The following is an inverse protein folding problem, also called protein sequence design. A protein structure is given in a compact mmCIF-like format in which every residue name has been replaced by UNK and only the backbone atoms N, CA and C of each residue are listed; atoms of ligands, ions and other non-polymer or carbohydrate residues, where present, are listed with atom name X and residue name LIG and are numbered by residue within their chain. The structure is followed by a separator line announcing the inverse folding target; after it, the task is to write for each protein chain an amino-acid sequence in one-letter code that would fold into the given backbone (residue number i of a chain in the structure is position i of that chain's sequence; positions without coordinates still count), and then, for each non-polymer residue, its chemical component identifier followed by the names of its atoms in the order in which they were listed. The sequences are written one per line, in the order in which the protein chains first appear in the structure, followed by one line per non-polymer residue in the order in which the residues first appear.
data_IF_061819984342
#
_entry.id   IF_061819984342
#
_cell.length_a   1.000
_cell.length_b   1.000
_cell.length_c   1.000
_cell.angle_alpha   90.00
_cell.angle_beta   90.00
_cell.angle_gamma   90.00
#
_symmetry.space_group_name_H-M   'P 1'
#
loop_
_entity.id
_entity.type
_entity.pdbx_description
1 polymer ?
#
# COMPACT_ATOMS: atom_id res chain seq x y z
N UNK A 1 0.76 -6.08 -4.11
CA UNK A 1 1.49 -7.39 -3.97
C UNK A 1 2.12 -8.26 -5.00
N UNK A 2 1.16 -8.30 -6.40
CA UNK A 2 2.19 -9.61 -7.25
C UNK A 2 3.18 -8.12 -8.04
N UNK A 3 2.94 -6.96 -8.23
CA UNK A 3 3.92 -6.01 -8.68
C UNK A 3 4.91 -5.82 -8.23
N UNK A 4 5.01 -5.59 -6.84
CA UNK A 4 5.79 -5.84 -6.12
C UNK A 4 6.99 -6.81 -6.14
N UNK A 5 6.52 -8.24 -5.83
CA UNK A 5 6.97 -9.18 -5.97
C UNK A 5 8.24 -9.79 -7.06
N UNK A 6 6.97 -8.87 -8.56
CA UNK A 6 8.13 -8.92 -9.71
C UNK A 6 9.30 -8.18 -9.49
N UNK A 7 8.76 -6.94 -9.68
CA UNK A 7 10.18 -5.69 -9.26
C UNK A 7 10.99 -6.43 -8.49
N UNK A 8 10.97 -7.24 -7.20
CA UNK A 8 11.87 -7.71 -6.63
C UNK A 8 12.72 -8.67 -7.07
N UNK A 9 11.93 -10.06 -7.63
CA UNK A 9 12.88 -10.93 -8.44
C UNK A 9 13.55 -10.56 -9.99
N UNK A 10 12.66 -9.24 -10.59
CA UNK A 10 13.90 -9.21 -11.75
C UNK A 10 14.83 -8.04 -11.44
N UNK A 11 14.64 -7.17 -10.44
CA UNK A 11 15.57 -6.09 -10.33
C UNK A 11 15.99 -6.61 -8.44
N UNK A 12 15.98 -6.86 -7.87
CA UNK A 12 16.43 -7.26 -6.41
C UNK A 12 16.33 -6.06 -6.01
N UNK A 13 15.03 -5.22 -6.26
CA UNK A 13 14.90 -3.96 -5.43
C UNK A 13 13.70 -4.33 -4.13
N UNK A 14 14.40 -3.83 -3.26
CA UNK A 14 13.44 -4.44 -1.93
C UNK A 14 12.29 -3.96 -1.25
N UNK A 15 11.82 -2.73 -2.23
CA UNK A 15 10.57 -2.15 -2.35
C UNK A 15 8.88 -3.47 -1.58
N UNK A 16 9.23 -4.61 -2.17
CA UNK A 16 8.63 -5.50 -1.48
C UNK A 16 8.27 -5.91 -0.02
N UNK A 17 9.39 -6.21 0.64
CA UNK A 17 10.48 -6.52 1.87
C UNK A 17 9.28 -5.49 2.79
N UNK A 18 9.03 -4.29 2.28
CA UNK A 18 8.50 -3.47 3.36
C UNK A 18 6.77 -3.78 3.66
N UNK A 19 6.38 -4.68 2.79
CA UNK A 19 4.98 -5.33 3.49
C UNK A 19 5.17 -5.94 5.21
N UNK A 20 6.18 -6.17 5.08
CA UNK A 20 6.79 -7.00 6.27
C UNK A 20 7.37 -6.05 7.01
N UNK A 21 7.51 -5.15 7.27
CA UNK A 21 8.31 -3.84 7.79
C UNK A 21 7.01 -3.23 8.90
N UNK A 22 7.36 -3.72 9.87
CA UNK A 22 5.94 -2.89 11.15
C UNK A 22 6.10 -3.30 12.22
N UNK A 23 7.79 -2.61 12.04
CA UNK A 23 8.78 -3.31 13.38
C UNK A 23 8.44 -1.68 14.18
N UNK A 24 8.04 -0.19 13.89
CA UNK A 24 7.46 0.70 14.20
C UNK A 24 5.78 0.67 15.13
N UNK A 25 4.88 -0.55 14.88
CA UNK A 25 3.76 -0.70 15.77
C UNK A 25 4.19 -1.84 16.76
N UNK A 26 3.80 -1.45 17.95
CA UNK A 26 3.97 -2.42 19.19
C UNK A 26 3.88 -3.50 19.27
N UNK A 27 2.58 -3.57 19.21
CA UNK A 27 2.15 -5.03 19.41
C UNK A 27 2.25 -5.75 18.06
N UNK A 28 2.44 -5.10 16.80
CA UNK A 28 2.42 -6.27 15.39
C UNK A 28 3.78 -6.57 15.42
N UNK A 29 5.07 -6.10 16.17
CA UNK A 29 6.20 -6.29 15.73
C UNK A 29 6.20 -7.48 16.49
N UNK A 30 5.82 -8.09 17.42
CA UNK A 30 6.29 -9.39 18.05
C UNK A 30 5.45 -10.64 17.42
N UNK A 31 4.88 -10.30 16.95
CA UNK A 31 3.66 -11.38 16.24
C UNK A 31 4.57 -12.35 15.05
N UNK A 32 4.36 -13.46 15.24
CA UNK A 32 5.08 -14.60 14.45
C UNK A 32 4.04 -15.56 13.93
N UNK A 33 3.72 -16.15 12.77
CA UNK A 33 5.08 -15.70 11.99
C UNK A 33 4.99 -14.18 11.39
N UNK A 34 6.12 -13.72 11.01
CA UNK A 34 6.33 -12.73 10.01
C UNK A 34 5.32 -12.38 8.67
N UNK A 35 5.62 -12.94 8.16
CA UNK A 35 5.45 -13.14 6.79
C UNK A 35 3.23 -13.30 6.72
N UNK A 36 2.80 -14.06 7.49
CA UNK A 36 1.73 -14.04 8.03
C UNK A 36 0.91 -12.86 8.55
N UNK A 37 0.84 -12.63 9.48
CA UNK A 37 0.94 -11.14 10.18
C UNK A 37 1.05 -9.87 9.61
N UNK A 38 1.82 -10.11 8.78
CA UNK A 38 2.40 -8.78 7.59
C UNK A 38 1.47 -9.09 6.88
N UNK A 39 0.94 -10.13 5.91
CA UNK A 39 -0.19 -9.78 5.28
C UNK A 39 -1.72 -9.81 5.34
N UNK A 40 -1.52 -9.78 6.65
CA UNK A 40 -2.80 -10.05 7.30
C UNK A 40 -3.26 -8.56 7.73
N UNK A 41 -2.47 -7.70 7.98
CA UNK A 41 -2.47 -6.28 8.49
C UNK A 41 -2.49 -5.59 7.55
N UNK A 42 -1.82 -5.87 6.52
CA UNK A 42 -1.46 -4.89 5.10
C UNK A 42 -3.02 -5.46 4.12
N UNK A 43 -3.62 -6.76 4.35
CA UNK A 43 -4.77 -6.99 3.76
C UNK A 43 -6.31 -6.24 4.67
N UNK A 44 -6.32 -6.26 5.83
CA UNK A 44 -7.00 -5.41 6.48
C UNK A 44 -7.08 -4.21 6.25
N UNK A 45 -6.05 -3.49 6.43
CA UNK A 45 -5.50 -1.96 6.00
C UNK A 45 -6.22 -1.68 4.60
N UNK A 46 -5.59 -2.32 3.61
CA UNK A 46 -6.40 -1.86 2.06
C UNK A 46 -7.77 -2.82 2.11
N UNK A 47 -8.34 -2.83 2.88
CA UNK A 47 -9.91 -3.56 3.09
C UNK A 47 -10.70 -2.22 3.21
N UNK A 48 -10.20 -1.96 4.58
CA UNK A 48 -11.05 -0.80 5.51
C UNK A 48 -10.63 0.88 4.79
N UNK A 49 -9.47 0.40 4.14
CA UNK A 49 -8.65 2.42 3.30
C UNK A 49 -10.01 1.94 2.33
N UNK A 50 -10.49 0.90 1.94
CA UNK A 50 -11.21 0.85 0.46
C UNK A 50 -12.78 1.52 0.51
N UNK A 51 -13.34 0.61 2.04
CA UNK A 51 -14.34 0.93 2.84
C UNK A 51 -14.67 2.55 2.91
N UNK A 52 -13.89 3.03 3.62
CA UNK A 52 -13.61 4.60 4.23
C UNK A 52 -13.94 4.96 3.26
N UNK A 53 -12.68 5.31 2.11
CA UNK A 53 -12.96 6.54 1.19
C UNK A 53 -13.91 6.41 -0.37
N UNK A 54 -14.62 4.92 -0.13
CA UNK A 54 -16.12 5.09 -0.63
C UNK A 54 -17.14 5.62 -0.05
N UNK A 55 -17.01 5.13 1.03
CA UNK A 55 -18.32 5.84 1.83
C UNK A 55 -17.93 7.58 1.96
N UNK A 56 -16.88 8.08 2.31
CA UNK A 56 -16.33 9.38 2.00
C UNK A 56 -16.19 10.20 0.76
N UNK A 57 -16.25 9.25 -0.40
CA UNK A 57 -16.71 9.92 -1.03
C UNK A 57 -18.45 9.90 -1.91
N UNK A 58 -18.79 9.27 -1.24
CA UNK A 58 -20.35 8.97 -1.18
C UNK A 58 -21.10 10.22 -0.95
N UNK A 59 -20.39 10.99 0.12
CA UNK A 59 -21.53 12.19 0.43
C UNK A 59 -20.86 12.52 -0.46
N UNK A 60 -20.13 13.38 -1.31
CA UNK A 60 -20.21 13.99 -2.27
C UNK A 60 -20.27 13.04 -3.82
N UNK A 61 -21.08 12.37 -3.90
CA UNK A 61 -21.44 11.49 -5.53
C UNK A 61 -20.17 11.80 -5.93
N UNK A 62 -19.11 11.19 -5.51
CA UNK A 62 -17.61 11.26 -5.87
C UNK A 62 -16.47 9.84 -6.00
N UNK A 63 -18.05 8.81 -5.72
CA UNK A 63 -17.06 7.50 -6.02
C UNK A 63 -16.72 6.91 -6.65
N UNK A 64 -17.18 7.18 -7.85
CA UNK A 64 -17.41 6.87 -9.33
C UNK A 64 -16.33 7.89 -10.10
N UNK A 65 -15.25 8.14 -9.41
CA UNK A 65 -14.32 8.84 -9.74
C UNK A 65 -12.83 8.47 -10.27
N UNK A 66 -11.96 7.48 -10.91
CA UNK A 66 -10.87 6.54 -11.28
C UNK A 66 -9.97 7.43 -10.27
N UNK A 67 -9.63 8.60 -10.69
CA UNK A 67 -8.67 9.85 -10.22
C UNK A 67 -8.54 9.81 -8.77
N UNK A 68 -9.44 9.92 -8.16
CA UNK A 68 -9.42 9.98 -6.72
C UNK A 68 -8.80 8.77 -6.35
N UNK A 69 -9.43 7.42 -6.10
CA UNK A 69 -8.79 6.50 -5.40
C UNK A 69 -7.22 6.15 -6.35
N UNK A 70 -6.64 6.60 -7.46
CA UNK A 70 -5.32 6.44 -7.73
C UNK A 70 -4.67 7.63 -6.89
N UNK A 71 -5.06 9.12 -7.10
CA UNK A 71 -4.86 9.90 -6.29
C UNK A 71 -4.59 9.44 -4.68
N UNK A 72 -5.13 9.25 -4.17
CA UNK A 72 -5.07 8.67 -2.53
C UNK A 72 -4.49 7.96 -2.00
N UNK A 73 -4.53 6.60 -2.62
CA UNK A 73 -3.08 5.23 -2.80
C UNK A 73 -2.29 5.67 -3.27
N UNK A 74 -2.04 6.62 -4.35
CA UNK A 74 -0.32 7.09 -4.30
C UNK A 74 0.10 7.96 -3.31
N UNK A 75 -0.92 8.54 -3.38
CA UNK A 75 -0.07 10.37 -2.21
C UNK A 75 -0.03 9.15 -0.78
N UNK A 76 -1.01 8.83 -0.43
CA UNK A 76 -1.30 8.37 1.00
C UNK A 76 0.00 6.84 1.01
N UNK A 77 -0.01 5.97 0.22
CA UNK A 77 1.13 4.74 -0.10
C UNK A 77 2.55 5.57 -0.01
N UNK A 78 2.38 6.54 -0.69
CA UNK A 78 4.12 6.99 -1.00
C UNK A 78 4.30 7.93 0.21
N UNK A 79 3.56 8.58 0.83
CA UNK A 79 3.56 8.99 2.15
C UNK A 79 4.03 8.28 3.58
N UNK A 80 3.51 6.76 3.73
CA UNK A 80 3.65 6.36 4.29
C UNK A 80 4.77 5.12 4.16
N UNK A 81 5.68 5.71 3.04
CA UNK A 81 6.35 4.44 2.51
C UNK A 81 8.18 5.32 3.80
N UNK A 82 7.88 6.32 4.21
CA UNK A 82 8.76 7.36 5.01
C UNK A 82 9.07 6.86 6.59
N UNK A 83 7.67 5.88 6.78
CA UNK A 83 7.77 5.01 7.70
C UNK A 83 9.11 3.82 7.97
N UNK A 84 9.51 3.85 6.92
CA UNK A 84 10.82 2.98 6.94
C UNK A 84 12.09 3.62 7.48
N UNK A 85 11.75 4.90 7.56
CA UNK A 85 12.91 5.66 8.84
C UNK A 85 12.85 5.30 10.28
N UNK A 86 12.20 4.47 10.45
CA UNK A 86 11.38 4.15 11.94
C UNK A 86 11.94 2.82 12.01
N UNK A 87 12.59 2.06 11.38
CA UNK A 87 12.77 0.74 11.04
C UNK A 87 13.97 0.68 10.85
N UNK A 88 15.06 -0.45 10.73
CA UNK A 88 16.59 -0.84 10.24
C UNK A 88 16.34 -1.41 8.93
N UNK A 89 15.32 -2.18 8.98
CA UNK A 89 14.26 -3.16 7.81
C UNK A 89 14.99 -2.12 6.65
N UNK A 90 14.87 -2.90 5.46
CA UNK A 90 14.92 -2.15 4.14
C UNK A 90 13.54 -2.34 3.46
N UNK A 91 13.23 -1.31 2.79
CA UNK A 91 13.84 -0.11 2.31
C UNK A 91 14.54 0.80 2.94
N UNK A 92 15.89 1.48 2.64
CA UNK A 92 15.82 2.64 3.80
C UNK A 92 15.49 4.10 2.49
N UNK A 93 14.92 4.73 3.64
CA UNK A 93 13.80 6.11 3.31
C UNK A 93 14.06 6.37 2.25
N UNK A 94 15.78 6.87 2.10
CA UNK A 94 16.15 7.29 0.58
C UNK A 94 16.14 7.42 -0.56
N UNK A 95 15.51 5.77 -0.30
CA UNK A 95 15.42 5.05 -1.36
C UNK A 95 14.82 5.34 -2.23
N UNK A 96 15.09 6.49 -3.35
CA UNK A 96 14.53 6.74 -4.41
C UNK A 96 13.85 5.91 -5.23
N UNK A 97 14.52 4.61 -5.41
CA UNK A 97 14.07 3.50 -6.64
C UNK A 97 12.86 2.54 -5.88
N UNK A 98 13.20 2.22 -4.70
CA UNK A 98 12.18 1.36 -4.05
C UNK A 98 10.84 2.72 -3.83
N UNK A 99 10.63 3.71 -3.37
CA UNK A 99 9.62 5.03 -3.05
C UNK A 99 8.78 4.52 -4.74
N UNK A 100 9.77 4.37 -6.27
CA UNK A 100 8.57 4.61 -6.99
C UNK A 100 8.40 3.41 -7.40
N UNK A 101 8.60 2.59 -7.18
CA UNK A 101 8.29 1.46 -7.30
C UNK A 101 6.76 0.82 -6.35
N UNK A 102 6.94 1.63 -5.02
CA UNK A 102 6.12 1.27 -3.81
C UNK A 102 4.55 2.10 -4.41
N UNK A 103 4.78 3.50 -4.89
CA UNK A 103 3.89 4.16 -5.04
C UNK A 103 3.42 3.75 -6.46
N UNK A 104 3.97 3.38 -7.14
CA UNK A 104 3.60 3.08 -8.50
C UNK A 104 2.54 1.80 -8.01
N UNK A 105 2.88 0.80 -7.59
CA UNK A 105 2.08 -0.38 -7.42
C UNK A 105 0.58 0.31 -6.40
N UNK A 106 0.75 1.10 -5.36
CA UNK A 106 -0.62 1.84 -5.06
C UNK A 106 -1.30 2.90 -6.13
N UNK A 107 -0.73 3.17 -6.98
CA UNK A 107 -0.88 4.01 -7.90
C UNK A 107 -2.03 2.83 -9.13
N UNK A 108 -1.78 1.53 -9.18
CA UNK A 108 -2.30 0.32 -9.76
C UNK A 108 -3.32 0.40 -9.32
N UNK A 109 -3.26 -0.37 -7.33
CA UNK A 109 -3.76 -0.90 -6.52
C UNK A 109 -5.30 0.13 -6.35
N UNK A 110 -5.21 1.44 -6.54
CA UNK A 110 -6.08 2.88 -6.74
C UNK A 110 -6.99 2.79 -8.11
N UNK A 111 -6.44 2.48 -9.08
CA UNK A 111 -6.74 2.03 -10.38
C UNK A 111 -7.72 1.25 -10.33
N UNK A 112 -7.21 -0.79 -9.94
CA UNK A 112 -8.11 -1.46 -9.83
C UNK A 112 -9.29 -1.05 -9.21
N UNK A 113 -9.33 -0.51 -7.81
CA UNK A 113 -10.03 -0.37 -6.66
C UNK A 113 -11.47 0.13 -7.51
N UNK A 114 -10.87 2.05 -8.12
CA UNK A 114 -11.44 2.96 -8.54
C UNK A 114 -12.90 2.15 -10.25
N UNK A 115 -12.04 1.01 -10.83
CA UNK A 115 -12.69 0.64 -11.86
C UNK A 115 -13.27 -0.10 -11.52
N UNK A 116 -13.01 -1.07 -10.46
CA UNK A 116 -14.40 -2.07 -9.39
C UNK A 116 -15.53 -1.25 -9.12
N UNK A 117 -15.09 -0.61 -8.08
CA UNK A 117 -16.54 0.49 -8.27
C UNK A 117 -17.55 0.87 -9.03
N UNK A 118 -17.02 1.92 -10.26
CA UNK A 118 -17.20 1.90 -10.97
C UNK A 118 -17.83 1.17 -11.78
N UNK A 119 -17.53 -0.13 -12.27
CA UNK A 119 -18.38 -1.02 -12.79
C UNK A 119 -19.31 -1.93 -11.82
N UNK A 120 -19.00 -1.78 -11.03
CA UNK A 120 -19.98 -3.10 -10.14
C UNK A 120 -20.70 -2.12 -9.04
N UNK A 121 -20.69 -0.68 -9.01
CA UNK A 121 -21.65 -0.15 -8.13
C UNK A 121 -22.17 0.84 -8.75
#
# INVERSE_FOLDING_TARGET
MLVLRLVLWFTGNPAYILLFNFDYIPVINTLKPVWLFGYIFHFVTCLVSIFALYYLLRIRSLEKRILIYVLVYSIGGGALFFLTALSPKPPAADNLSAWIYWTFAHAIFGYVVGLLIKKWL
#
